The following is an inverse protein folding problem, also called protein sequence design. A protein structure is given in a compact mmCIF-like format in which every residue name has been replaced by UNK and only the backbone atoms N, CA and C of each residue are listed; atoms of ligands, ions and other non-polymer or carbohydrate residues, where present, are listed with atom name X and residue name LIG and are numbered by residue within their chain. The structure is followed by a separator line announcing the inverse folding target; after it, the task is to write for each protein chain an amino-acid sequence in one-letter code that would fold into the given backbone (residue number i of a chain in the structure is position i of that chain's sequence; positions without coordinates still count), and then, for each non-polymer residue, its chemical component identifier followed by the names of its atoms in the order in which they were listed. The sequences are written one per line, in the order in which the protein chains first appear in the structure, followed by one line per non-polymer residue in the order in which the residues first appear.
data_IF_651458486736
#
_entry.id   IF_651458486736
#
_cell.length_a   1.000
_cell.length_b   1.000
_cell.length_c   1.000
_cell.angle_alpha   90.00
_cell.angle_beta   90.00
_cell.angle_gamma   90.00
#
_symmetry.space_group_name_H-M   'P 1'
#
loop_
_entity.id
_entity.type
_entity.pdbx_description
1 polymer ?
#
# COMPACT_ATOMS: atom_id res chain seq x y z
N UNK A 1 -8.11 15.77 13.30
CA UNK A 1 -8.37 15.89 11.59
C UNK A 1 -7.51 14.47 11.30
N UNK A 2 -8.36 13.30 10.41
CA UNK A 2 -7.76 12.49 9.96
C UNK A 2 -6.84 12.28 8.66
N UNK A 3 -5.72 11.27 8.52
CA UNK A 3 -5.54 10.94 6.99
C UNK A 3 -5.43 9.73 6.82
N UNK A 4 -5.42 9.45 5.34
CA UNK A 4 -5.16 8.39 4.98
C UNK A 4 -3.30 8.19 4.15
N UNK A 5 -3.27 7.30 3.91
CA UNK A 5 -2.04 6.91 3.05
C UNK A 5 -1.74 5.34 2.65
N UNK A 6 -1.71 5.56 1.12
CA UNK A 6 -1.88 4.00 0.73
C UNK A 6 -0.07 3.79 0.10
N UNK A 7 0.29 2.40 0.51
CA UNK A 7 1.30 2.38 0.06
C UNK A 7 1.45 1.28 -0.72
N UNK A 8 2.61 0.81 -1.49
CA UNK A 8 2.90 -0.35 -2.18
C UNK A 8 2.48 -0.27 -3.92
N UNK A 9 1.95 1.08 -4.54
CA UNK A 9 1.58 1.09 -5.47
C UNK A 9 2.47 1.01 -6.61
N UNK A 10 2.48 1.45 -8.17
CA UNK A 10 3.56 1.04 -8.80
C UNK A 10 4.47 2.30 -8.93
N UNK A 11 5.27 1.49 -9.08
CA UNK A 11 6.81 2.48 -8.84
C UNK A 11 6.80 2.50 -7.46
N UNK A 12 6.82 1.98 -6.53
CA UNK A 12 6.85 2.23 -5.12
C UNK A 12 8.27 1.44 -4.47
N UNK A 13 8.82 2.25 -4.10
CA UNK A 13 10.04 1.15 -3.42
C UNK A 13 10.03 1.48 -1.90
N UNK A 14 10.96 0.85 -1.49
CA UNK A 14 11.51 0.93 0.65
C UNK A 14 11.74 2.15 0.58
N UNK A 15 12.88 2.73 -0.22
CA UNK A 15 13.10 3.96 0.20
C UNK A 15 11.89 5.40 0.14
N UNK A 16 10.62 4.89 -0.87
CA UNK A 16 9.86 6.18 -1.28
C UNK A 16 8.81 5.80 -0.26
N UNK A 17 8.75 4.44 0.41
CA UNK A 17 7.90 4.22 1.77
C UNK A 17 8.53 4.70 3.05
N UNK A 18 9.66 4.57 3.29
CA UNK A 18 10.08 5.52 3.87
C UNK A 18 9.90 6.61 4.02
N UNK A 19 9.83 7.54 2.90
CA UNK A 19 9.82 8.69 3.16
C UNK A 19 8.52 9.02 2.99
N UNK A 20 7.26 8.14 2.53
CA UNK A 20 6.07 9.08 2.80
C UNK A 20 5.71 8.56 4.21
N UNK A 21 6.03 7.76 4.86
CA UNK A 21 6.38 7.07 5.97
C UNK A 21 6.34 8.63 7.06
N UNK A 22 7.87 8.54 6.94
CA UNK A 22 8.41 9.76 7.72
C UNK A 22 7.59 11.40 7.03
N UNK A 23 7.35 11.76 5.71
CA UNK A 23 6.18 12.74 5.64
C UNK A 23 5.35 12.54 6.65
N UNK A 24 4.41 11.60 7.00
CA UNK A 24 2.53 11.27 7.35
C UNK A 24 3.14 11.52 9.02
N UNK A 25 4.45 11.29 9.41
CA UNK A 25 4.67 11.46 10.53
C UNK A 25 4.98 13.11 11.17
N UNK A 26 5.46 13.53 10.22
CA UNK A 26 5.45 15.19 10.60
C UNK A 26 4.06 16.03 10.26
N UNK A 27 3.25 15.17 10.08
CA UNK A 27 1.95 16.17 9.56
C UNK A 27 0.96 16.01 11.14
N UNK A 28 0.30 17.06 11.47
CA UNK A 28 0.12 17.20 12.98
C UNK A 28 -1.65 16.06 12.77
N UNK A 29 -1.81 15.67 12.55
CA UNK A 29 -2.90 14.11 12.12
C UNK A 29 -3.24 13.68 13.98
N UNK A 30 -4.68 13.70 13.94
CA UNK A 30 -4.97 13.02 15.33
C UNK A 30 -5.27 11.28 14.94
N UNK A 31 -5.74 10.88 13.74
CA UNK A 31 -5.14 9.84 13.19
C UNK A 31 -4.77 9.74 11.46
N UNK A 32 -3.97 8.32 11.54
CA UNK A 32 -3.81 7.99 10.17
C UNK A 32 -4.37 6.39 10.41
N UNK A 33 -4.82 6.69 9.04
CA UNK A 33 -4.90 5.23 8.49
C UNK A 33 -3.99 4.59 7.27
N UNK A 34 -3.38 3.68 7.24
CA UNK A 34 -2.29 3.04 6.38
C UNK A 34 -3.11 1.77 5.54
N UNK A 35 -2.78 1.96 4.73
CA UNK A 35 -3.70 0.64 3.50
C UNK A 35 -2.15 -0.10 2.39
N UNK A 36 -1.53 -1.18 2.97
CA UNK A 36 -0.73 -1.83 2.16
C UNK A 36 -1.12 -2.27 1.23
N UNK A 37 -0.58 -1.80 -0.34
CA UNK A 37 -1.68 -2.59 -1.19
C UNK A 37 -2.63 -1.82 -1.17
N UNK A 38 -2.63 -2.05 -3.13
CA UNK A 38 -3.81 -0.83 -4.13
C UNK A 38 -4.60 -2.10 -4.14
N UNK A 39 -5.74 -1.93 -4.19
CA UNK A 39 -7.53 -2.88 -4.95
C UNK A 39 -7.15 -3.15 -6.58
N UNK A 40 -7.42 -4.26 -6.58
CA UNK A 40 -7.27 -3.94 -8.30
C UNK A 40 -8.88 -4.39 -8.73
N UNK A 41 -9.04 -2.98 -9.59
CA UNK A 41 -10.48 -3.43 -9.95
C UNK A 41 -10.57 -3.67 -11.36
N UNK A 42 -11.48 -4.40 -12.07
CA UNK A 42 -11.44 -4.87 -13.40
C UNK A 42 -11.14 -3.43 -14.44
N UNK A 43 -10.83 -3.74 -15.38
CA UNK A 43 -11.01 -2.60 -16.66
C UNK A 43 -10.22 -1.67 -16.41
N UNK A 44 -9.34 -1.53 -15.19
CA UNK A 44 -8.44 -0.48 -14.88
C UNK A 44 -7.28 -0.77 -15.23
N UNK A 45 -5.89 0.48 -15.66
CA UNK A 45 -4.82 0.37 -15.65
C UNK A 45 -4.25 -0.47 -15.08
N UNK A 46 -3.96 -0.25 -13.61
CA UNK A 46 -3.96 -1.14 -12.58
C UNK A 46 -4.29 -2.59 -12.74
N UNK A 47 -5.39 -2.85 -13.29
CA UNK A 47 -5.30 -4.56 -13.29
C UNK A 47 -4.75 -5.01 -15.19
N UNK A 48 -4.70 -4.08 -16.00
CA UNK A 48 -3.49 -4.34 -16.93
C UNK A 48 -2.24 -4.56 -16.48
N UNK A 49 -1.42 -3.44 -15.80
CA UNK A 49 -0.09 -3.71 -15.06
C UNK A 49 -0.12 -4.73 -14.27
N UNK A 50 -1.13 -5.13 -13.21
CA UNK A 50 -0.86 -6.49 -12.67
C UNK A 50 -1.28 -7.79 -13.16
N UNK A 51 -1.60 -8.00 -14.56
CA UNK A 51 -1.43 -9.05 -15.36
C UNK A 51 -0.34 -8.97 -15.93
N UNK A 52 0.50 -7.71 -16.63
CA UNK A 52 1.34 -7.92 -16.98
C UNK A 52 2.81 -8.37 -16.42
N UNK A 53 2.68 -7.82 -14.73
CA UNK A 53 3.64 -8.39 -14.15
C UNK A 53 3.30 -9.54 -13.31
N UNK A 54 2.01 -10.44 -13.95
CA UNK A 54 2.08 -12.03 -13.27
C UNK A 54 1.60 -11.32 -11.70
N UNK A 55 0.86 -10.29 -11.43
CA UNK A 55 -0.22 -10.30 -9.75
C UNK A 55 -0.89 -11.51 -9.78
N UNK A 56 -2.03 -11.18 -11.11
CA UNK A 56 -3.49 -11.94 -11.35
C UNK A 56 -3.15 -12.30 -12.66
N UNK A 57 -4.22 -13.48 -12.95
CA UNK A 57 -4.52 -13.68 -14.21
C UNK A 57 -4.93 -13.10 -15.17
N UNK A 58 -4.50 -13.55 -16.50
CA UNK A 58 -5.62 -12.41 -17.62
C UNK A 58 -6.67 -12.78 -17.29
N UNK A 59 -7.56 -13.77 -17.24
CA UNK A 59 -8.77 -14.00 -16.92
C UNK A 59 -9.46 -13.81 -15.53
N UNK A 60 -8.71 -14.07 -14.33
CA UNK A 60 -9.39 -13.24 -13.30
C UNK A 60 -10.55 -12.05 -13.88
N UNK A 61 -11.48 -12.48 -13.16
CA UNK A 61 -13.05 -11.19 -13.33
C UNK A 61 -12.95 -10.70 -11.80
N UNK A 62 -12.37 -10.83 -10.72
CA UNK A 62 -11.92 -9.91 -9.71
C UNK A 62 -12.98 -9.74 -8.86
N UNK A 63 -13.49 -10.57 -8.76
CA UNK A 63 -14.84 -10.69 -7.60
C UNK A 63 -14.45 -11.14 -6.57
N UNK A 64 -13.38 -11.71 -6.46
CA UNK A 64 -13.00 -11.93 -4.86
C UNK A 64 -11.61 -10.88 -4.70
N UNK A 65 -11.51 -9.54 -3.94
CA UNK A 65 -10.78 -8.74 -3.75
C UNK A 65 -9.03 -9.40 -4.30
N UNK A 66 -8.40 -8.88 -5.10
CA UNK A 66 -6.76 -8.33 -5.56
C UNK A 66 -6.13 -7.14 -5.09
N UNK A 67 -4.92 -7.77 -4.62
CA UNK A 67 -4.27 -6.35 -3.78
C UNK A 67 -2.47 -6.16 -4.89
N UNK A 68 -2.68 -4.80 -5.47
CA UNK A 68 -1.40 -4.74 -5.55
C UNK A 68 -0.45 -4.23 -5.00
N UNK A 69 0.88 -5.07 -5.00
CA UNK A 69 1.83 -4.76 -4.34
C UNK A 69 3.23 -4.39 -5.35
N UNK A 70 3.80 -3.37 -5.26
CA UNK A 70 5.06 -3.31 -6.20
C UNK A 70 5.62 -4.55 -5.86
N UNK A 71 7.14 -5.07 -6.43
CA UNK A 71 7.83 -5.85 -6.45
C UNK A 71 9.07 -5.63 -5.14
N UNK A 72 9.10 -6.56 -4.23
CA UNK A 72 10.55 -6.09 -3.55
C UNK A 72 9.93 -5.46 -1.91
N UNK A 73 8.63 -5.51 -1.88
CA UNK A 73 7.65 -4.91 -1.05
C UNK A 73 7.16 -6.07 0.07
N UNK A 74 7.15 -7.42 -0.30
CA UNK A 74 6.42 -8.18 0.03
C UNK A 74 7.02 -8.51 1.48
N UNK A 75 6.13 -8.98 2.55
CA UNK A 75 6.72 -8.93 3.77
C UNK A 75 7.80 -8.01 4.27
N UNK A 76 8.47 -7.37 3.73
CA UNK A 76 8.89 -5.71 4.14
C UNK A 76 7.63 -5.00 4.61
N UNK A 77 6.99 -4.61 3.69
CA UNK A 77 6.13 -3.33 4.47
C UNK A 77 4.94 -3.56 5.15
N UNK A 78 4.63 -4.57 5.60
CA UNK A 78 4.16 -5.49 6.64
C UNK A 78 4.59 -5.20 8.12
N UNK A 79 6.09 -5.86 8.14
CA UNK A 79 7.07 -5.47 9.20
C UNK A 79 7.14 -3.79 9.58
N UNK A 80 7.54 -3.18 8.20
CA UNK A 80 8.14 -1.94 8.57
C UNK A 80 6.82 -1.28 8.76
N UNK A 81 5.67 -0.69 8.47
CA UNK A 81 4.56 -0.71 9.03
C UNK A 81 4.27 -0.88 10.51
N UNK A 82 3.84 -1.91 11.05
CA UNK A 82 3.42 -2.29 12.06
C UNK A 82 5.30 -2.28 13.04
N UNK A 83 6.19 -1.80 12.66
CA UNK A 83 7.15 -0.82 13.33
C UNK A 83 7.08 0.31 13.70
N UNK A 84 6.91 1.25 12.65
CA UNK A 84 6.05 2.33 13.06
C UNK A 84 4.80 2.80 13.80
N UNK A 85 3.66 1.93 13.70
CA UNK A 85 2.45 1.77 14.54
C UNK A 85 3.05 1.48 15.96
N UNK A 86 3.96 0.93 16.25
CA UNK A 86 4.06 0.50 17.58
C UNK A 86 4.26 1.68 18.35
N UNK A 87 4.65 2.70 18.12
CA UNK A 87 5.26 4.14 18.42
C UNK A 87 4.48 5.26 18.50
N UNK A 88 3.24 4.72 17.26
CA UNK A 88 2.36 5.79 16.92
C UNK A 88 1.30 5.31 17.22
N UNK A 89 0.20 5.24 18.03
CA UNK A 89 -1.00 4.73 18.62
C UNK A 89 -2.04 5.31 18.21
N UNK A 90 -2.06 6.27 17.28
CA UNK A 90 -2.95 6.98 16.56
C UNK A 90 -2.65 6.84 15.45
N UNK A 91 -2.38 5.66 14.86
CA UNK A 91 -1.75 5.16 13.49
C UNK A 91 -2.53 3.95 13.73
N UNK A 92 -3.43 3.71 12.38
CA UNK A 92 -4.19 2.09 12.13
C UNK A 92 -3.68 1.46 10.98
N UNK A 93 -4.25 0.07 10.82
CA UNK A 93 -4.60 0.03 9.23
C UNK A 93 -6.23 0.01 8.69
#
# INVERSE_FOLDING_TARGET
QMGFLLLGGPGETRSSVKESLAFADSLPLDRLKITAGIRIYPNTMLSKLAVREGAINADDDLLHPRFYLAKGLEGWLQETVDEWMRERPHWSR
#
